data_IF_796538547790
#
_entry.id   IF_796538547790
#
_cell.length_a   1.000
_cell.length_b   1.000
_cell.length_c   1.000
_cell.angle_alpha   90.00
_cell.angle_beta   90.00
_cell.angle_gamma   90.00
#
_symmetry.space_group_name_H-M   'P 1'
#
loop_
_entity.id
_entity.type
_entity.pdbx_description
1 polymer ?
#
# COMPACT_ATOMS: atom_id res chain seq x y z
N UNK A 1 -3.46 9.24 7.90
CA UNK A 1 -5.02 8.96 7.65
C UNK A 1 -5.18 8.69 9.21
N UNK A 2 -6.02 9.17 9.41
CA UNK A 2 -6.76 8.62 11.02
C UNK A 2 -7.79 8.04 10.92
N UNK A 3 -8.03 6.78 11.96
CA UNK A 3 -9.05 6.12 11.89
C UNK A 3 -9.63 5.28 10.32
N UNK A 4 -9.03 5.01 9.92
CA UNK A 4 -8.77 4.69 8.09
C UNK A 4 -10.11 3.31 8.21
N UNK A 5 -10.59 2.76 8.97
CA UNK A 5 -11.53 1.65 9.70
C UNK A 5 -13.39 2.57 9.39
N UNK A 6 -13.21 3.35 9.96
CA UNK A 6 -14.41 4.46 9.99
C UNK A 6 -14.62 5.10 8.92
N UNK A 7 -14.05 5.03 8.25
CA UNK A 7 -13.89 5.76 6.61
C UNK A 7 -14.53 4.85 4.88
N UNK A 8 -15.36 5.28 4.45
CA UNK A 8 -14.86 5.16 2.87
C UNK A 8 -14.33 5.30 1.72
N UNK A 9 -13.71 4.53 0.72
CA UNK A 9 -12.96 4.48 0.18
C UNK A 9 -12.02 6.13 -0.63
N UNK A 10 -13.95 6.71 -0.55
CA UNK A 10 -13.56 7.91 -1.28
C UNK A 10 -13.04 9.00 -0.22
N UNK A 11 -13.44 8.99 1.08
CA UNK A 11 -13.07 9.99 2.23
C UNK A 11 -11.59 9.69 2.19
N UNK A 12 -10.88 8.65 2.12
CA UNK A 12 -9.73 8.06 2.41
C UNK A 12 -8.88 9.11 1.33
N UNK A 13 -9.45 8.92 -0.27
CA UNK A 13 -8.69 9.55 -1.38
C UNK A 13 -8.67 10.79 -1.30
N UNK A 14 -10.44 11.69 -0.45
CA UNK A 14 -10.32 12.84 -0.44
C UNK A 14 -9.15 13.39 0.56
N UNK A 15 -8.82 12.71 1.89
CA UNK A 15 -8.10 13.41 3.06
C UNK A 15 -6.78 12.88 2.03
N UNK A 16 -6.15 12.12 1.40
CA UNK A 16 -4.91 11.88 0.88
C UNK A 16 -4.50 13.05 0.14
N UNK A 17 -5.84 13.79 -0.99
CA UNK A 17 -5.37 14.37 -1.27
C UNK A 17 -5.20 15.92 -1.09
N UNK A 18 -5.72 15.91 0.10
CA UNK A 18 -5.41 17.32 0.93
C UNK A 18 -4.51 17.07 1.80
N UNK A 19 -4.00 16.08 2.06
CA UNK A 19 -3.00 15.57 3.05
C UNK A 19 -1.67 16.51 2.40
N UNK A 20 -1.79 15.60 0.82
CA UNK A 20 -0.70 15.57 0.05
C UNK A 20 -0.53 16.78 -0.33
N UNK A 21 -1.56 17.73 -0.53
CA UNK A 21 -1.70 19.34 -0.79
C UNK A 21 -1.01 19.98 0.33
N UNK A 22 -1.22 19.56 1.11
CA UNK A 22 -0.57 20.67 2.79
C UNK A 22 0.77 19.68 3.18
N UNK A 23 1.25 19.03 2.28
CA UNK A 23 2.50 18.89 2.55
C UNK A 23 3.17 19.73 1.53
N UNK A 24 2.68 19.78 0.51
CA UNK A 24 3.56 20.04 -0.84
C UNK A 24 3.46 21.75 -0.53
N UNK A 25 2.52 22.38 0.22
CA UNK A 25 2.64 23.76 0.85
C UNK A 25 3.25 24.04 2.33
N UNK A 26 3.64 23.07 2.64
CA UNK A 26 4.28 23.28 3.98
C UNK A 26 3.28 23.43 5.22
N UNK A 27 2.39 22.98 5.04
CA UNK A 27 1.34 23.59 5.94
C UNK A 27 0.81 22.35 6.66
N UNK A 28 1.67 21.02 7.03
CA UNK A 28 1.07 19.61 7.97
C UNK A 28 1.42 20.04 9.33
N UNK A 29 0.40 19.93 10.01
CA UNK A 29 1.02 19.92 11.92
C UNK A 29 1.50 18.88 12.08
N UNK A 30 2.54 19.31 12.89
CA UNK A 30 3.05 17.86 13.84
C UNK A 30 2.34 17.24 14.12
N UNK A 31 1.01 17.29 14.78
CA UNK A 31 -0.12 15.74 15.01
C UNK A 31 -0.17 15.25 13.64
N UNK A 32 0.12 15.82 12.50
CA UNK A 32 -0.72 15.22 11.00
C UNK A 32 0.49 14.23 10.77
N UNK A 33 1.61 14.50 11.01
CA UNK A 33 3.25 13.98 11.27
C UNK A 33 2.53 12.59 12.27
N UNK A 34 2.76 12.32 13.03
CA UNK A 34 2.53 11.41 14.14
C UNK A 34 1.74 10.87 14.68
N UNK A 35 1.56 9.14 15.18
CA UNK A 35 0.84 8.78 15.65
C UNK A 35 0.42 7.22 14.55
N UNK A 36 1.30 7.85 13.90
CA UNK A 36 0.51 6.14 12.85
C UNK A 36 1.35 4.91 13.07
N UNK A 37 0.53 3.85 12.84
CA UNK A 37 0.51 2.57 13.51
C UNK A 37 1.39 1.65 12.36
N UNK A 38 0.87 2.07 10.75
CA UNK A 38 1.75 1.76 9.47
C UNK A 38 2.24 2.40 9.07
N UNK A 39 2.72 2.50 8.16
CA UNK A 39 2.88 3.28 6.96
C UNK A 39 2.88 2.27 5.25
N UNK A 40 2.54 3.41 4.64
CA UNK A 40 2.48 2.79 3.14
C UNK A 40 3.47 4.04 2.10
N UNK A 41 4.17 3.63 1.63
CA UNK A 41 4.83 4.14 0.84
C UNK A 41 4.86 3.89 -0.71
N UNK A 42 4.53 4.96 -1.35
CA UNK A 42 4.44 5.10 -2.87
C UNK A 42 5.31 5.70 -3.91
N UNK A 43 6.13 4.81 -4.98
CA UNK A 43 6.86 5.34 -5.92
C UNK A 43 5.66 6.15 -7.09
N UNK A 44 4.66 5.70 -7.23
CA UNK A 44 3.97 6.09 -8.03
C UNK A 44 4.85 6.02 -9.00
N UNK A 45 3.96 6.89 -10.39
CA UNK A 45 4.99 6.99 -12.01
C UNK A 45 6.20 7.23 -11.78
N UNK A 46 7.20 7.28 -10.96
CA UNK A 46 8.14 7.82 -10.88
C UNK A 46 9.19 6.60 -11.46
N UNK A 47 8.68 5.40 -11.22
CA UNK A 47 9.62 4.11 -11.88
C UNK A 47 10.27 3.03 -10.68
N UNK A 48 10.91 2.20 -11.19
CA UNK A 48 11.37 1.07 -10.79
C UNK A 48 10.53 0.01 -10.29
N UNK A 49 11.23 -1.50 -10.25
CA UNK A 49 9.76 -2.41 -9.91
C UNK A 49 10.11 -2.44 -8.42
N UNK A 50 11.22 -2.37 -8.00
CA UNK A 50 10.88 -2.95 -6.38
C UNK A 50 12.16 -1.91 -5.48
N UNK A 51 11.88 -1.61 -4.64
CA UNK A 51 12.32 -0.73 -3.31
C UNK A 51 12.42 -0.94 -2.45
N UNK A 52 13.12 -1.06 -1.13
CA UNK A 52 13.44 -1.34 -0.08
C UNK A 52 12.48 -0.32 0.60
N UNK A 53 11.66 -0.25 1.35
CA UNK A 53 11.18 1.20 2.38
C UNK A 53 12.09 1.15 3.73
N UNK A 54 11.91 2.27 4.15
CA UNK A 54 13.13 1.72 5.40
C UNK A 54 11.41 2.06 6.83
N UNK A 55 11.30 1.46 7.40
CA UNK A 55 10.53 1.44 8.87
C UNK A 55 10.41 2.77 9.49
N UNK A 56 9.87 3.73 9.63
CA UNK A 56 9.37 4.61 10.61
C UNK A 56 8.81 4.57 11.91
N UNK A 57 10.30 4.45 12.67
CA UNK A 57 9.84 3.96 14.47
C UNK A 57 9.37 5.05 14.83
N UNK A 58 8.15 4.73 15.50
CA UNK A 58 8.32 2.91 16.56
C UNK A 58 7.26 2.32 15.36
N UNK A 59 6.70 3.04 14.29
CA UNK A 59 6.58 1.67 13.39
C UNK A 59 6.71 0.12 13.37
N UNK A 60 6.22 -1.01 13.24
CA UNK A 60 6.91 -1.95 12.99
C UNK A 60 7.26 -2.94 11.59
N UNK A 61 6.24 -1.55 10.57
CA UNK A 61 6.25 -2.44 9.22
C UNK A 61 5.75 -0.85 8.20
N UNK A 62 5.97 -1.28 7.05
CA UNK A 62 6.30 -0.25 6.03
C UNK A 62 5.85 -1.28 4.94
N UNK A 63 4.91 -1.02 4.07
CA UNK A 63 4.48 -1.64 2.57
C UNK A 63 4.90 -0.50 1.27
N UNK A 64 5.84 -0.68 0.91
CA UNK A 64 6.15 0.10 -0.73
C UNK A 64 5.09 -0.53 -1.76
N UNK A 65 4.83 0.14 -2.37
CA UNK A 65 4.34 0.39 -3.73
C UNK A 65 4.98 1.52 -4.68
N UNK A 66 5.07 0.30 -5.75
CA UNK A 66 6.04 0.49 -7.09
C UNK A 66 5.25 0.50 -8.26
N UNK A 67 5.60 1.14 -9.05
CA UNK A 67 4.61 0.88 -10.31
C UNK A 67 4.51 -0.02 -11.05
N UNK A 68 2.90 -0.32 -11.74
CA UNK A 68 2.59 -1.25 -12.06
C UNK A 68 3.44 -1.67 -13.37
N UNK A 69 3.16 -2.74 -13.70
CA UNK A 69 3.83 -2.77 -15.17
C UNK A 69 2.99 -4.61 -15.89
N UNK A 70 2.88 -4.26 -16.99
CA UNK A 70 2.23 -5.84 -17.97
C UNK A 70 3.22 -6.51 -17.36
N UNK A 71 3.01 -8.22 -17.54
CA UNK A 71 3.48 -9.18 -17.72
C UNK A 71 2.58 -10.26 -18.38
N UNK A 72 3.36 -11.07 -19.49
CA UNK A 72 2.68 -11.85 -20.15
C UNK A 72 2.66 -13.36 -19.17
N UNK A 73 1.76 -14.04 -18.97
CA UNK A 73 1.66 -15.35 -18.17
C UNK A 73 0.83 -16.31 -18.95
N UNK A 74 1.34 -17.61 -18.58
CA UNK A 74 0.70 -18.77 -19.48
C UNK A 74 -0.42 -19.05 -19.13
N UNK A 75 -1.82 -19.33 -19.74
CA UNK A 75 -2.71 -19.61 -19.74
C UNK A 75 -3.05 -20.74 -20.42
N UNK A 76 -4.48 -21.88 -20.52
CA UNK A 76 -4.45 -22.80 -21.16
C UNK A 76 -4.70 -23.30 -22.30
N UNK A 77 -5.01 -22.36 -23.05
CA UNK A 77 -4.53 -22.01 -24.81
C UNK A 77 -3.79 -20.91 -25.35
N UNK A 78 -2.86 -20.47 -24.21
CA UNK A 78 -1.89 -19.36 -25.15
C UNK A 78 -1.05 -18.67 -24.08
N UNK A 79 -1.42 -17.87 -23.92
CA UNK A 79 -0.33 -16.27 -23.30
C UNK A 79 -2.03 -15.20 -23.36
N UNK A 80 -2.03 -14.88 -21.96
CA UNK A 80 -2.37 -13.41 -21.53
C UNK A 80 -1.21 -12.22 -21.00
N UNK A 81 -1.73 -10.83 -21.13
CA UNK A 81 -0.94 -10.25 -20.42
C UNK A 81 -1.89 -9.65 -19.17
N UNK A 82 -1.04 -9.70 -18.33
CA UNK A 82 -1.69 -9.21 -16.80
C UNK A 82 -0.99 -8.11 -16.09
N UNK A 83 -1.71 -7.22 -15.30
CA UNK A 83 -0.60 -6.05 -15.57
C UNK A 83 -0.60 -6.35 -13.23
N UNK A 84 0.48 -5.91 -12.59
CA UNK A 84 1.43 -6.77 -11.84
C UNK A 84 1.43 -5.32 -10.85
N UNK A 85 0.96 -5.12 -10.12
CA UNK A 85 1.47 -4.40 -8.89
C UNK A 85 2.69 -5.12 -7.83
N UNK A 86 4.07 -4.72 -7.97
CA UNK A 86 4.49 -4.80 -7.52
C UNK A 86 4.50 -4.53 -5.45
N UNK A 87 4.82 -5.34 -4.50
CA UNK A 87 4.51 -4.60 -2.89
C UNK A 87 5.82 -5.30 -2.52
N UNK A 88 6.11 -3.91 -1.99
CA UNK A 88 7.43 -4.73 -0.75
C UNK A 88 7.59 -4.36 0.68
N UNK A 89 7.59 -5.44 1.35
CA UNK A 89 7.26 -5.24 2.96
C UNK A 89 8.40 -5.35 3.64
N UNK A 90 9.30 -4.21 4.20
CA UNK A 90 10.06 -4.19 5.05
C UNK A 90 9.05 -4.01 6.73
N UNK A 91 9.54 -5.26 7.48
CA UNK A 91 9.44 -5.28 9.18
C UNK A 91 10.42 -5.50 9.94
N UNK A 92 10.36 -4.97 11.32
CA UNK A 92 10.89 -5.47 12.60
C UNK A 92 10.90 -6.82 12.93
N UNK A 93 12.08 -7.71 12.88
CA UNK A 93 11.62 -8.59 12.91
C UNK A 93 12.00 -9.59 14.21
N UNK A 94 12.46 -8.62 14.87
CA UNK A 94 12.13 -8.57 16.60
C UNK A 94 10.78 -8.76 17.35
N UNK A 95 9.69 -8.24 16.40
CA UNK A 95 8.24 -8.07 16.82
C UNK A 95 7.26 -9.46 15.82
N UNK A 96 7.72 -8.95 14.61
CA UNK A 96 6.79 -9.70 13.42
C UNK A 96 7.80 -10.94 12.45
N UNK A 97 7.08 -12.01 12.79
CA UNK A 97 8.34 -13.26 12.11
C UNK A 97 7.85 -13.25 10.77
N UNK A 98 8.90 -14.03 9.85
CA UNK A 98 9.10 -13.89 8.83
C UNK A 98 7.50 -14.85 7.62
N UNK A 99 6.82 -15.55 8.74
CA UNK A 99 5.57 -16.35 8.34
C UNK A 99 4.59 -15.92 8.59
N UNK A 100 4.37 -14.66 9.24
CA UNK A 100 3.48 -13.59 9.65
C UNK A 100 3.17 -12.54 8.98
N UNK A 101 4.88 -11.85 8.32
CA UNK A 101 5.06 -11.50 7.53
C UNK A 101 4.25 -11.66 5.46
N UNK A 102 4.68 -12.69 5.75
CA UNK A 102 4.45 -13.94 4.15
C UNK A 102 3.39 -13.92 4.03
N UNK A 103 2.18 -14.22 5.43
CA UNK A 103 0.67 -14.62 5.12
C UNK A 103 0.14 -13.19 4.97
N UNK A 104 0.87 -11.76 5.50
CA UNK A 104 0.35 -10.80 5.52
C UNK A 104 0.30 -10.37 4.03
N UNK A 105 1.54 -10.48 3.24
CA UNK A 105 1.06 -10.39 1.49
C UNK A 105 0.13 -11.02 0.99
N UNK A 106 0.52 -12.34 1.39
CA UNK A 106 -0.52 -13.26 0.48
C UNK A 106 -1.93 -12.93 0.34
N UNK A 107 -2.31 -12.22 1.69
CA UNK A 107 -3.73 -12.04 2.03
C UNK A 107 -4.01 -11.02 1.44
N UNK A 108 -3.22 -10.51 1.88
CA UNK A 108 -3.23 -8.44 0.90
C UNK A 108 -3.62 -8.49 -0.71
N UNK A 109 -2.27 -9.71 -1.47
CA UNK A 109 -2.18 -9.72 -2.76
C UNK A 109 -3.90 -10.48 -3.48
N UNK A 110 -4.24 -11.36 -2.24
CA UNK A 110 -6.04 -11.90 -2.88
C UNK A 110 -6.54 -10.66 -2.78
N UNK A 111 -6.89 -10.03 -1.88
CA UNK A 111 -8.03 -9.27 -1.39
C UNK A 111 -7.73 -7.87 -2.44
N UNK A 112 -6.53 -7.66 -3.26
CA UNK A 112 -6.41 -6.70 -4.09
C UNK A 112 -6.50 -7.37 -5.70
N UNK A 113 -6.96 -8.48 -5.17
CA UNK A 113 -7.21 -9.42 -6.66
C UNK A 113 -8.68 -9.38 -6.74
N UNK A 114 -9.20 -9.15 -5.79
CA UNK A 114 -10.66 -9.63 -5.96
C UNK A 114 -11.19 -8.45 -5.94
N UNK A 115 -11.70 -8.41 -7.19
CA UNK A 115 -12.50 -7.00 -7.38
C UNK A 115 -14.22 -6.99 -6.81
N UNK A 116 -14.69 -7.95 -6.12
CA UNK A 116 -15.70 -8.11 -5.62
C UNK A 116 -15.48 -7.64 -4.39
N UNK A 117 -14.45 -7.66 -3.36
CA UNK A 117 -13.97 -6.77 -2.04
C UNK A 117 -14.18 -5.49 -2.47
N UNK A 118 -13.81 -5.25 -3.30
CA UNK A 118 -13.26 -3.94 -3.17
C UNK A 118 -15.17 -2.82 -3.95
N UNK A 119 -16.11 -3.59 -4.67
CA UNK A 119 -17.12 -3.05 -4.91
C UNK A 119 -18.04 -3.11 -3.68
N UNK A 120 -17.64 -3.81 -2.78
CA UNK A 120 -18.57 -3.60 -1.34
C UNK A 120 -18.27 -2.55 -0.38
N UNK A 121 -16.83 -1.88 -0.39
CA UNK A 121 -16.47 -1.40 0.32
C UNK A 121 -16.16 0.29 -0.41
N UNK A 122 -17.07 0.37 -1.65
CA UNK A 122 -17.29 2.10 -2.60
C UNK A 122 -18.24 2.28 -2.18
N UNK A 123 -19.17 2.11 -0.71
CA UNK A 123 -20.47 2.64 -0.48
C UNK A 123 -20.32 3.74 0.85
#
# INVERSE_FOLDING_TARGET
IKNVQEKSILNIAEEIAMLASAAKTRKLKIPDLKGASFTISSLGAVGGKFFTPIINPPEVGILGLSKTFAKVVAKNDGFESREFLPLSLSYDHRVINGVYAAQFVTQLGAALGDTSLMEKNFK
#
